data_IF_606523283061
#
_entry.id   IF_606523283061
#
_cell.length_a   1.000
_cell.length_b   1.000
_cell.length_c   1.000
_cell.angle_alpha   90.00
_cell.angle_beta   90.00
_cell.angle_gamma   90.00
#
_symmetry.space_group_name_H-M   'P 1'
#
loop_
_entity.id
_entity.type
_entity.pdbx_description
1 polymer ?
#
# COMPACT_ATOMS: atom_id res chain seq x y z
N UNK A 1 -4.36 -13.66 -0.28
CA UNK A 1 -5.21 -12.39 0.12
C UNK A 1 -5.76 -12.81 1.25
N UNK A 2 -5.85 -11.86 2.45
CA UNK A 2 -6.67 -12.55 3.95
C UNK A 2 -7.50 -11.09 4.52
N UNK A 3 -8.84 -11.91 4.76
CA UNK A 3 -9.78 -10.99 5.52
C UNK A 3 -9.55 -10.53 6.87
N UNK A 4 -9.27 -9.54 7.09
CA UNK A 4 -8.77 -8.97 8.94
C UNK A 4 -10.06 -8.64 9.98
N UNK A 5 -10.59 -8.33 10.97
CA UNK A 5 -10.88 -8.16 11.65
C UNK A 5 -9.92 -7.57 13.02
N UNK A 6 -10.95 -7.02 13.77
CA UNK A 6 -10.08 -6.10 15.17
C UNK A 6 -9.18 -7.53 15.85
N UNK A 7 -10.13 -8.73 15.31
CA UNK A 7 -9.89 -9.54 16.88
C UNK A 7 -8.87 -11.02 16.03
N UNK A 8 -8.54 -10.49 14.77
CA UNK A 8 -7.28 -11.17 13.89
C UNK A 8 -6.50 -10.48 13.19
N UNK A 9 -5.98 -9.55 13.77
CA UNK A 9 -5.05 -8.61 13.02
C UNK A 9 -3.48 -9.31 13.89
N UNK A 10 -2.63 -9.42 13.55
CA UNK A 10 -1.77 -9.88 13.51
C UNK A 10 -0.64 -9.39 13.93
N UNK A 11 -1.22 -8.91 15.11
CA UNK A 11 -0.01 -7.51 15.54
C UNK A 11 1.56 -7.95 16.23
N UNK A 12 2.06 -9.36 16.55
CA UNK A 12 3.02 -9.86 16.35
C UNK A 12 3.68 -9.96 15.24
N UNK A 13 3.20 -10.27 14.12
CA UNK A 13 3.88 -10.02 12.71
C UNK A 13 3.90 -8.45 12.30
N UNK A 14 3.36 -7.56 12.95
CA UNK A 14 3.16 -6.38 12.52
C UNK A 14 2.50 -5.45 13.06
N UNK A 15 4.01 -5.37 14.48
CA UNK A 15 3.77 -4.58 15.19
C UNK A 15 3.47 -2.90 15.02
N UNK A 16 4.25 -2.15 14.01
CA UNK A 16 3.99 -1.00 14.04
C UNK A 16 3.13 -0.67 12.71
N UNK A 17 2.06 -1.44 12.45
CA UNK A 17 0.66 -1.30 11.99
C UNK A 17 -0.73 -1.58 12.65
N UNK A 18 -1.64 -0.68 12.20
CA UNK A 18 -3.36 -1.09 13.16
C UNK A 18 -3.98 -1.65 11.34
N UNK A 19 -4.60 -2.18 11.99
CA UNK A 19 -6.18 -3.05 10.85
C UNK A 19 -6.67 -1.41 10.75
N UNK A 20 -6.74 -0.51 11.66
CA UNK A 20 -7.47 1.07 11.30
C UNK A 20 -6.61 1.72 10.07
N UNK A 21 -5.43 1.38 10.26
CA UNK A 21 -4.64 2.21 9.06
C UNK A 21 -4.93 1.39 7.62
N UNK A 22 -5.03 0.33 7.65
CA UNK A 22 -4.95 -0.54 6.75
C UNK A 22 -6.05 -0.93 5.90
N UNK A 23 -7.31 -0.60 6.81
CA UNK A 23 -8.57 -1.30 6.36
C UNK A 23 -9.28 -0.06 5.34
N UNK A 24 -10.36 -0.24 4.69
CA UNK A 24 -10.93 1.05 3.70
C UNK A 24 -11.84 1.46 4.07
N UNK A 25 -11.39 3.40 4.28
CA UNK A 25 -11.91 4.06 4.59
C UNK A 25 -13.44 4.56 4.58
N UNK A 26 -13.65 3.71 3.66
CA UNK A 26 -15.35 4.24 3.29
C UNK A 26 -16.13 2.57 3.83
N UNK A 27 -15.51 1.67 3.58
CA UNK A 27 -16.70 -0.09 4.09
C UNK A 27 -16.01 -0.13 5.09
N UNK A 28 -14.55 -0.06 6.00
CA UNK A 28 -14.28 -0.65 6.73
C UNK A 28 -13.64 -2.32 6.94
N UNK A 29 -13.64 -2.88 5.46
CA UNK A 29 -13.25 -3.63 5.36
C UNK A 29 -11.46 -3.80 5.20
N UNK A 30 -11.63 -4.92 5.51
CA UNK A 30 -9.59 -5.27 5.13
C UNK A 30 -8.99 -6.63 5.02
N UNK A 31 -9.06 -6.52 3.44
CA UNK A 31 -8.12 -7.76 2.56
C UNK A 31 -6.81 -7.43 2.11
N UNK A 32 -5.82 -7.69 2.85
CA UNK A 32 -4.20 -7.87 2.99
C UNK A 32 -3.82 -8.99 2.31
N UNK A 33 -3.05 -8.74 1.30
CA UNK A 33 -2.10 -9.84 1.01
C UNK A 33 -0.55 -10.02 2.21
N UNK A 34 -0.40 -10.64 2.87
CA UNK A 34 0.95 -10.59 3.58
C UNK A 34 2.30 -10.54 3.09
N UNK A 35 2.34 -10.44 2.17
CA UNK A 35 3.58 -9.95 1.41
C UNK A 35 4.04 -8.38 1.55
N UNK A 36 2.27 -7.34 1.11
CA UNK A 36 2.77 -6.21 1.06
C UNK A 36 3.11 -6.24 2.65
N UNK A 37 2.30 -6.28 3.55
CA UNK A 37 2.95 -6.04 4.91
C UNK A 37 4.26 -6.77 5.79
N UNK A 38 4.30 -7.34 4.75
CA UNK A 38 6.11 -8.31 5.78
C UNK A 38 6.99 -6.68 4.59
N UNK A 39 6.47 -6.06 3.65
CA UNK A 39 7.74 -5.76 3.08
C UNK A 39 7.63 -3.92 3.79
N UNK A 40 6.13 -3.81 4.20
CA UNK A 40 5.51 -2.62 4.79
C UNK A 40 6.55 -2.67 6.03
N UNK A 41 6.59 -3.76 6.74
CA UNK A 41 7.27 -3.77 8.24
C UNK A 41 8.76 -3.58 7.94
N UNK A 42 9.40 -4.69 6.95
CA UNK A 42 10.65 -4.33 7.09
C UNK A 42 11.11 -2.70 7.01
N UNK A 43 10.27 -2.34 5.73
CA UNK A 43 11.02 -0.79 5.34
C UNK A 43 10.51 0.14 6.87
N UNK A 44 9.20 -0.12 7.36
CA UNK A 44 9.32 0.24 8.75
C UNK A 44 10.17 0.47 9.62
N UNK A 45 10.99 -0.67 9.58
CA UNK A 45 12.08 -0.83 10.35
C UNK A 45 13.55 -0.36 10.06
N UNK A 46 13.76 -0.01 8.84
CA UNK A 46 14.84 0.63 8.37
C UNK A 46 14.54 2.22 8.17
N UNK A 47 13.16 2.81 7.93
CA UNK A 47 13.43 3.89 7.52
C UNK A 47 12.71 4.60 8.98
N UNK A 48 11.64 4.13 9.82
CA UNK A 48 11.49 4.90 10.71
C UNK A 48 9.90 4.41 10.86
N UNK A 49 9.00 5.70 11.45
CA UNK A 49 7.55 5.50 11.33
C UNK A 49 7.02 5.86 9.79
N UNK A 50 6.06 5.46 9.62
CA UNK A 50 5.29 5.15 8.46
C UNK A 50 3.94 6.00 8.55
N UNK A 51 3.95 7.02 7.50
CA UNK A 51 2.28 7.30 7.68
C UNK A 51 1.11 7.25 6.78
N UNK A 52 0.65 5.99 6.60
CA UNK A 52 -0.71 4.95 5.53
C UNK A 52 -1.16 5.90 5.82
N UNK A 53 -1.65 6.72 4.53
CA UNK A 53 -2.94 7.50 4.17
C UNK A 53 -3.55 6.92 3.22
N UNK A 54 -3.42 5.49 2.74
CA UNK A 54 -4.85 4.71 2.34
C UNK A 54 -4.05 2.99 1.51
N UNK A 55 -4.49 2.51 2.70
CA UNK A 55 -4.62 0.85 2.66
C UNK A 55 -5.39 0.49 1.52
N UNK A 56 -6.02 -0.60 1.80
CA UNK A 56 -7.06 -1.58 1.50
C UNK A 56 -7.96 -0.53 0.43
N UNK A 57 -8.33 -0.56 -0.37
CA UNK A 57 -9.55 -0.41 -0.91
C UNK A 57 -11.12 -1.08 -1.52
N UNK A 58 -11.80 -1.26 -0.97
CA UNK A 58 -13.45 -2.09 -1.52
C UNK A 58 -13.56 -1.81 -2.75
N UNK A 59 -13.54 -2.85 -4.03
CA UNK A 59 -14.23 -2.21 -5.24
C UNK A 59 -15.13 -1.25 -5.13
N UNK A 60 -16.31 -1.27 -4.14
CA UNK A 60 -16.87 -0.01 -3.93
C UNK A 60 -16.78 1.37 -3.17
N UNK A 61 -15.78 1.23 -2.87
CA UNK A 61 -14.94 2.56 -2.26
C UNK A 61 -15.14 3.24 -3.74
N UNK A 62 -15.80 4.97 -3.19
CA UNK A 62 -16.19 5.51 -4.59
C UNK A 62 -14.80 5.97 -5.84
N UNK A 63 -13.34 5.85 -4.95
CA UNK A 63 -12.05 5.74 -5.99
C UNK A 63 -12.07 4.90 -6.88
N UNK A 64 -12.40 3.64 -6.37
CA UNK A 64 -12.27 2.53 -7.39
C UNK A 64 -13.92 2.24 -8.44
N UNK A 65 -14.86 2.36 -7.80
CA UNK A 65 -15.90 2.13 -8.62
C UNK A 65 -15.81 3.63 -9.67
N UNK A 66 -15.13 4.34 -9.73
CA UNK A 66 -14.72 5.53 -10.70
C UNK A 66 -14.30 4.91 -11.71
N UNK A 67 -13.42 4.19 -11.51
CA UNK A 67 -12.34 3.79 -12.90
C UNK A 67 -13.19 2.92 -13.79
N UNK A 68 -14.17 2.26 -13.37
CA UNK A 68 -15.17 1.35 -14.63
C UNK A 68 -14.87 0.16 -14.88
N UNK A 69 -13.72 -0.31 -14.02
CA UNK A 69 -13.11 -1.62 -14.01
C UNK A 69 -13.16 -2.44 -12.51
N UNK A 70 -12.80 -3.29 -12.31
CA UNK A 70 -12.73 -4.31 -11.06
C UNK A 70 -11.89 -3.45 -10.20
N UNK A 71 -11.18 -2.67 -10.17
CA UNK A 71 -10.52 -1.74 -9.49
C UNK A 71 -9.12 -1.64 -9.08
N UNK A 72 -8.15 -1.22 -8.71
CA UNK A 72 -6.65 -0.69 -9.25
C UNK A 72 -5.89 -1.71 -7.79
N UNK A 73 -4.85 -1.10 -7.59
CA UNK A 73 -3.69 -2.10 -7.05
C UNK A 73 -4.20 -2.00 -5.36
N UNK A 74 -4.70 -0.74 -4.91
CA UNK A 74 -5.79 -1.03 -3.72
C UNK A 74 -6.69 -2.49 -3.37
N UNK A 75 -7.31 -2.46 -4.61
CA UNK A 75 -8.67 -3.67 -4.10
C UNK A 75 -7.57 -4.73 -4.01
N UNK A 76 -6.66 -5.23 -4.67
CA UNK A 76 -6.00 -6.29 -4.49
C UNK A 76 -5.16 -6.83 -3.47
N UNK A 77 -5.90 -6.28 -2.16
CA UNK A 77 -4.87 -5.71 -0.81
C UNK A 77 -3.43 -5.57 -0.96
N UNK A 78 -2.67 -4.99 -1.71
CA UNK A 78 -1.27 -5.58 -2.20
C UNK A 78 -0.26 -4.14 -2.69
N UNK A 79 -1.35 -2.99 -2.10
CA UNK A 79 -0.24 -1.41 -2.11
C UNK A 79 -1.19 -0.67 -0.96
N UNK A 80 -0.32 0.29 -0.74
CA UNK A 80 -0.02 1.05 0.21
C UNK A 80 0.62 2.52 -0.08
N UNK A 81 -0.57 3.53 0.15
CA UNK A 81 0.38 5.06 0.48
C UNK A 81 0.79 5.58 1.47
N UNK A 82 2.01 5.58 1.25
CA UNK A 82 2.57 6.66 2.14
C UNK A 82 2.93 8.05 2.32
N UNK A 83 2.88 8.76 3.34
CA UNK A 83 3.20 10.25 3.39
C UNK A 83 4.15 10.83 3.66
N UNK A 84 5.00 11.01 2.74
CA UNK A 84 5.97 11.34 2.64
C UNK A 84 6.94 12.46 2.12
N UNK A 85 7.91 13.26 2.21
CA UNK A 85 8.52 14.08 1.42
C UNK A 85 10.16 14.15 1.50
N UNK A 86 10.36 14.95 0.51
CA UNK A 86 11.84 15.03 0.17
C UNK A 86 13.12 13.91 1.10
N UNK A 87 13.62 13.91 1.89
CA UNK A 87 15.02 12.96 2.24
C UNK A 87 14.07 11.78 2.97
N UNK A 88 12.93 11.33 3.53
CA UNK A 88 11.96 10.92 3.94
C UNK A 88 11.48 10.49 2.44
N UNK A 89 11.12 10.52 2.04
CA UNK A 89 10.16 10.12 0.44
C UNK A 89 11.71 9.37 -0.44
N UNK A 90 12.81 9.75 -0.21
CA UNK A 90 13.85 9.03 -0.75
C UNK A 90 14.49 7.99 -0.38
N UNK A 91 14.31 7.59 1.13
CA UNK A 91 14.74 6.76 1.67
C UNK A 91 13.70 5.75 1.77
N UNK A 92 12.34 5.98 1.69
CA UNK A 92 11.20 4.45 1.90
C UNK A 92 11.66 4.09 0.30
N UNK A 93 11.55 5.11 -0.45
CA UNK A 93 11.49 4.44 -1.91
C UNK A 93 12.68 3.86 -2.36
N UNK A 94 13.59 3.82 -2.00
CA UNK A 94 15.22 3.61 -2.17
C UNK A 94 14.76 1.48 -1.14
N UNK A 95 14.38 2.30 0.02
CA UNK A 95 14.05 0.61 0.81
C UNK A 95 13.03 -0.39 0.37
N UNK A 96 12.05 0.30 0.25
CA UNK A 96 11.25 -0.13 -0.73
C UNK A 96 11.21 -1.40 -1.93
N UNK A 97 12.36 -0.89 -2.94
CA UNK A 97 13.18 -1.49 -3.99
C UNK A 97 13.84 -2.53 -3.46
N UNK A 98 14.52 -1.80 -2.40
CA UNK A 98 15.10 -3.42 -1.95
C UNK A 98 14.80 -4.37 -1.11
N UNK A 99 13.22 -4.01 -0.74
CA UNK A 99 12.56 -5.03 -0.12
C UNK A 99 11.41 -5.64 -0.58
N UNK A 100 11.49 -4.86 -2.10
CA UNK A 100 10.17 -6.13 -2.90
C UNK A 100 9.34 -5.47 -3.68
N UNK A 101 9.52 -4.20 -3.35
CA UNK A 101 8.22 -3.67 -4.32
C UNK A 101 8.26 -3.79 -5.56
N UNK A 102 7.24 -3.62 -6.10
CA UNK A 102 7.44 -3.65 -7.66
C UNK A 102 6.70 -2.73 -8.49
N UNK A 103 5.69 -1.82 -7.71
CA UNK A 103 4.87 -0.67 -8.33
C UNK A 103 5.32 0.40 -7.47
N UNK A 104 5.83 1.38 -7.80
CA UNK A 104 6.03 2.62 -7.16
C UNK A 104 5.18 3.69 -7.81
N UNK A 105 4.52 4.38 -7.22
CA UNK A 105 3.75 5.97 -7.84
C UNK A 105 4.64 6.93 -7.06
N UNK A 106 4.74 7.76 -7.39
CA UNK A 106 5.34 9.31 -7.08
C UNK A 106 4.68 10.39 -7.16
N UNK A 107 4.44 10.96 -5.99
CA UNK A 107 3.87 12.55 -6.07
C UNK A 107 4.22 13.20 -5.11
N UNK A 108 4.99 13.78 -5.25
CA UNK A 108 6.06 14.96 -4.37
C UNK A 108 5.97 15.60 -5.04
N UNK A 109 4.77 16.23 -5.06
CA UNK A 109 4.31 18.21 -5.89
C UNK A 109 3.12 18.67 -4.68
N UNK A 110 3.24 19.70 -4.34
CA UNK A 110 2.29 20.21 -3.48
C UNK A 110 2.00 19.60 -1.76
N UNK A 111 1.51 20.23 -1.58
CA UNK A 111 1.31 19.95 -0.50
C UNK A 111 1.09 17.80 0.60
N UNK A 112 -0.21 16.86 -0.80
CA UNK A 112 -0.04 16.11 -0.08
C UNK A 112 0.40 15.21 -0.84
N UNK A 113 2.10 14.84 -0.38
CA UNK A 113 3.49 14.73 -1.01
C UNK A 113 2.84 13.38 -0.41
N UNK A 114 3.11 12.70 -1.01
CA UNK A 114 3.17 10.43 -1.31
C UNK A 114 3.90 9.62 -2.08
N UNK A 115 4.41 8.25 -1.57
CA UNK A 115 4.81 7.46 -2.85
C UNK A 115 3.54 6.27 -2.61
N UNK A 116 2.88 5.55 -3.63
CA UNK A 116 2.24 4.53 -3.83
C UNK A 116 3.07 3.46 -3.80
N UNK A 117 3.22 2.31 -2.67
CA UNK A 117 4.11 1.17 -3.06
C UNK A 117 3.03 -0.24 -3.29
N UNK A 118 3.36 -0.89 -3.83
CA UNK A 118 2.67 -2.04 -3.99
C UNK A 118 3.77 -3.39 -4.90
N UNK A 119 3.24 -4.91 -4.23
CA UNK A 119 4.13 -5.89 -4.28
C UNK A 119 3.25 -6.89 -5.83
N UNK A 120 2.53 -6.25 -6.03
CA UNK A 120 1.86 -6.70 -7.34
C UNK A 120 3.05 -7.55 -8.69
N UNK A 121 2.88 -8.71 -8.88
CA UNK A 121 3.54 -9.10 -9.69
C UNK A 121 2.65 -9.62 -11.17
N UNK A 122 3.31 -10.46 -11.87
CA UNK A 122 3.12 -10.83 -13.03
C UNK A 122 2.31 -12.10 -12.82
N UNK A 123 2.29 -12.51 -11.75
CA UNK A 123 1.01 -13.84 -11.29
C UNK A 123 -0.18 -13.12 -11.24
N UNK A 124 -0.56 -12.10 -11.27
CA UNK A 124 -1.35 -11.56 -10.55
C UNK A 124 -2.18 -11.01 -11.55
N UNK A 125 -3.48 -11.07 -11.76
CA UNK A 125 -4.81 -10.90 -12.30
C UNK A 125 -5.02 -9.76 -12.82
N UNK A 126 -3.75 -8.53 -13.18
CA UNK A 126 -4.14 -7.54 -13.25
C UNK A 126 -3.33 -6.73 -14.15
N UNK A 127 -3.94 -5.60 -14.64
CA UNK A 127 -3.86 -5.65 -16.61
C UNK A 127 -2.58 -4.30 -16.19
N UNK A 128 -1.73 -4.30 -15.73
CA UNK A 128 -0.64 -3.78 -15.55
C UNK A 128 1.00 -4.09 -15.57
N UNK A 129 1.65 -3.73 -16.36
CA UNK A 129 3.10 -4.26 -15.72
C UNK A 129 3.95 -3.69 -14.99
N UNK A 130 4.47 -5.08 -14.29
CA UNK A 130 5.64 -4.86 -13.54
C UNK A 130 6.82 -5.48 -13.45
N UNK A 131 7.90 -5.10 -12.78
CA UNK A 131 8.12 -3.76 -11.65
C UNK A 131 8.25 -2.65 -13.03
N UNK A 132 7.42 -1.88 -12.92
CA UNK A 132 7.04 -0.42 -13.31
C UNK A 132 7.05 1.14 -11.76
N UNK A 133 7.23 2.14 -12.58
CA UNK A 133 6.96 3.37 -12.05
C UNK A 133 6.58 4.21 -12.69
N UNK A 134 5.58 5.63 -11.96
CA UNK A 134 4.71 6.58 -12.15
C UNK A 134 5.12 7.39 -11.91
N UNK A 135 4.35 8.76 -11.98
CA UNK A 135 3.99 9.79 -11.46
C UNK A 135 2.85 10.10 -12.16
N UNK A 136 2.50 10.79 -10.53
CA UNK A 136 0.96 11.67 -10.85
C UNK A 136 0.68 12.69 -11.56
#
# INVERSE_FOLDING_TARGET
>A
MATYTADTWPSDRWPNFSIAEMACRETGLCLLDGALMDALQRVRAICGPLTVTSGYRSPRHSKEAAKGRSGGPHTLGKAADIRCAGTQAFEILHTALDEGCTGIGIDQRGEDRFLHLDVITHLDDFPAVRPTIWSY
#
